data_IF_973101596028
#
_entry.id   IF_973101596028
#
_cell.length_a   1.000
_cell.length_b   1.000
_cell.length_c   1.000
_cell.angle_alpha   90.00
_cell.angle_beta   90.00
_cell.angle_gamma   90.00
#
_symmetry.space_group_name_H-M   'P 1'
#
loop_
_entity.id
_entity.type
_entity.pdbx_description
1 polymer ?
#
# COMPACT_ATOMS: atom_id res chain seq x y z
N UNK A 1 5.15 -1.92 -11.95
CA UNK A 1 5.99 -3.55 -11.38
C UNK A 1 5.85 -2.75 -9.79
N UNK A 2 5.23 -3.84 -9.00
CA UNK A 2 5.20 -3.35 -7.00
C UNK A 2 6.68 -3.81 -6.55
N UNK A 3 7.11 -2.94 -5.38
CA UNK A 3 8.15 -3.45 -4.81
C UNK A 3 7.81 -3.69 -3.37
N UNK A 4 8.20 -4.72 -2.71
CA UNK A 4 7.48 -4.48 -0.81
C UNK A 4 7.98 -3.49 -0.32
N UNK A 5 7.42 -3.06 0.51
CA UNK A 5 7.71 -2.77 2.09
C UNK A 5 7.47 -3.29 3.09
N UNK A 6 7.02 -3.95 3.28
CA UNK A 6 6.46 -4.27 4.73
C UNK A 6 5.79 -5.65 4.45
N UNK A 7 5.77 -6.61 5.50
CA UNK A 7 5.01 -7.99 5.48
C UNK A 7 4.68 -7.87 7.00
N UNK A 8 3.27 -8.39 7.43
CA UNK A 8 3.07 -8.04 8.98
C UNK A 8 2.47 -9.32 9.52
N UNK A 9 2.47 -9.64 10.26
CA UNK A 9 2.74 -11.25 11.40
C UNK A 9 1.07 -11.86 10.69
N UNK A 10 0.05 -11.49 9.76
CA UNK A 10 -0.88 -12.04 9.49
C UNK A 10 -0.71 -12.11 8.10
N UNK A 11 0.52 -12.36 7.53
CA UNK A 11 0.89 -12.21 6.05
C UNK A 11 0.15 -11.27 5.20
N UNK A 12 -0.30 -10.09 5.73
CA UNK A 12 -0.34 -9.12 4.81
C UNK A 12 0.72 -8.28 4.85
N UNK A 13 0.73 -8.18 3.28
CA UNK A 13 2.08 -7.30 1.88
C UNK A 13 2.00 -6.39 1.95
N UNK A 14 2.37 -5.43 2.19
CA UNK A 14 2.32 -3.74 2.05
C UNK A 14 3.50 -3.77 0.84
N UNK A 15 2.74 -3.24 -0.40
CA UNK A 15 3.77 -3.02 -1.58
C UNK A 15 3.40 -1.23 -2.67
N UNK A 16 4.44 -1.08 -3.22
CA UNK A 16 4.45 0.07 -3.52
C UNK A 16 5.03 0.31 -5.08
N UNK A 17 4.22 0.87 -5.62
CA UNK A 17 5.09 1.24 -7.13
C UNK A 17 6.14 2.34 -7.11
N UNK A 18 6.71 1.97 -8.29
CA UNK A 18 7.98 3.43 -8.67
C UNK A 18 6.55 4.88 -8.16
N UNK A 19 7.57 5.58 -8.17
CA UNK A 19 7.03 7.16 -8.54
C UNK A 19 6.47 7.48 -9.52
N UNK A 20 4.84 7.63 -10.11
CA UNK A 20 4.46 7.95 -11.89
C UNK A 20 4.72 9.44 -12.01
N UNK A 21 4.62 9.64 -13.21
CA UNK A 21 4.75 10.66 -13.76
C UNK A 21 4.46 12.08 -13.28
N UNK A 22 3.08 12.06 -12.70
CA UNK A 22 2.57 13.12 -11.85
C UNK A 22 2.77 13.02 -10.22
N UNK A 23 3.89 12.46 -9.89
CA UNK A 23 4.42 12.21 -8.50
C UNK A 23 3.57 11.29 -7.61
N UNK A 24 2.30 10.63 -8.09
CA UNK A 24 1.33 10.08 -7.32
C UNK A 24 2.38 8.19 -7.09
N UNK A 25 2.11 7.53 -6.10
CA UNK A 25 3.34 6.22 -5.42
C UNK A 25 0.98 5.60 -5.48
N UNK A 26 1.45 4.02 -5.87
CA UNK A 26 0.41 3.34 -5.12
C UNK A 26 0.72 2.59 -4.60
N UNK A 27 -0.15 2.58 -3.57
CA UNK A 27 0.36 1.21 -2.21
C UNK A 27 -0.48 0.44 -2.61
N UNK A 28 -0.72 -1.17 -2.70
CA UNK A 28 -1.18 -2.11 -2.23
C UNK A 28 -1.36 -2.88 -1.40
N UNK A 29 -2.26 -2.93 -0.13
CA UNK A 29 -2.45 -3.97 1.05
C UNK A 29 -2.85 -5.01 0.20
N UNK A 30 -2.61 -6.30 0.87
CA UNK A 30 -3.33 -7.51 0.88
C UNK A 30 -3.12 -8.59 1.67
N UNK A 31 -4.09 -9.21 2.13
CA UNK A 31 -4.12 -10.37 3.37
C UNK A 31 -4.53 -11.65 2.89
N UNK A 32 -3.54 -12.84 2.88
CA UNK A 32 -4.42 -14.25 2.55
C UNK A 32 -5.55 -14.05 3.40
N UNK A 33 -6.90 -14.66 2.94
CA UNK A 33 -8.40 -15.21 3.59
C UNK A 33 -8.62 -16.04 2.63
N UNK A 34 -9.28 -17.05 4.03
CA UNK A 34 -9.97 -18.14 3.25
C UNK A 34 -11.20 -18.03 2.74
N UNK A 35 -11.92 -17.20 2.91
CA UNK A 35 -13.58 -16.68 2.10
C UNK A 35 -13.00 -16.01 1.02
N UNK A 36 -11.86 -15.04 1.15
CA UNK A 36 -12.37 -13.69 0.03
C UNK A 36 -10.83 -14.55 -1.26
N UNK A 37 -10.14 -15.32 -0.63
CA UNK A 37 -9.01 -15.75 -1.24
C UNK A 37 -8.13 -14.38 -0.87
N UNK A 38 -8.30 -13.32 -0.94
CA UNK A 38 -7.33 -12.01 -0.71
C UNK A 38 -8.08 -10.93 -0.59
N UNK A 39 -7.88 -10.23 1.23
CA UNK A 39 -8.59 -9.24 1.18
C UNK A 39 -7.41 -7.78 0.48
N UNK A 40 -7.98 -6.76 0.09
CA UNK A 40 -7.06 -5.90 -0.73
C UNK A 40 -7.84 -4.49 -0.52
N UNK A 41 -6.54 -3.71 -0.53
CA UNK A 41 -7.00 -2.17 -0.80
C UNK A 41 -5.93 -1.30 -1.19
N UNK A 42 -6.48 -0.43 -2.02
CA UNK A 42 -5.46 0.51 -2.53
C UNK A 42 -4.75 2.24 -2.05
N UNK A 43 -3.97 2.37 -1.81
CA UNK A 43 -4.19 3.97 -1.11
C UNK A 43 -2.93 4.83 -2.31
N UNK A 44 -3.45 5.58 -2.97
CA UNK A 44 -2.71 6.41 -3.89
C UNK A 44 -2.19 8.06 -2.50
N UNK A 45 -0.73 7.75 -2.65
CA UNK A 45 0.01 8.97 -2.18
C UNK A 45 0.24 9.91 -3.20
N UNK A 46 0.50 11.21 -2.63
CA UNK A 46 0.36 11.55 -1.26
C UNK A 46 -1.19 11.92 -0.74
N UNK A 47 -2.26 11.56 -1.90
CA UNK A 47 -3.18 12.29 -1.18
C UNK A 47 -4.09 11.34 -0.32
N UNK A 48 -3.72 10.15 0.19
CA UNK A 48 -4.43 9.42 0.53
C UNK A 48 -6.00 8.95 0.14
N UNK A 49 -5.75 8.78 -0.94
CA UNK A 49 -6.76 8.16 -1.81
C UNK A 49 -7.35 7.03 -1.67
N UNK A 50 -8.29 6.46 -1.10
CA UNK A 50 -8.54 5.03 -1.05
C UNK A 50 -9.48 4.48 -1.76
N UNK A 51 -9.59 3.14 -2.59
CA UNK A 51 -10.36 2.84 -3.05
C UNK A 51 -9.90 0.96 -3.77
N UNK A 52 -11.12 0.24 -4.25
CA UNK A 52 -10.50 -0.70 -4.64
C UNK A 52 -10.84 -1.71 -3.45
N UNK A 53 -11.11 -1.42 -2.16
CA UNK A 53 -11.06 -1.70 -0.72
C UNK A 53 -12.09 -3.41 -0.89
N UNK A 54 -11.85 -4.18 -0.41
CA UNK A 54 -12.23 -5.49 -0.51
C UNK A 54 -12.24 -6.26 0.72
N UNK A 55 -13.02 -6.88 1.79
CA UNK A 55 -12.70 -8.05 2.64
C UNK A 55 -12.15 -7.24 3.95
N UNK A 56 -11.90 -6.01 4.15
CA UNK A 56 -11.23 -5.15 5.41
C UNK A 56 -12.51 -4.67 6.30
N UNK A 57 -12.29 -5.06 7.37
CA UNK A 57 -13.31 -4.36 8.25
C UNK A 57 -13.11 -2.78 8.71
N UNK A 58 -13.91 -2.12 8.92
CA UNK A 58 -13.47 -0.77 9.20
C UNK A 58 -12.98 -0.45 10.24
N UNK A 59 -12.27 -1.33 11.00
CA UNK A 59 -11.20 -1.04 11.95
C UNK A 59 -9.84 -2.08 11.57
N UNK A 60 -10.14 -2.93 10.69
CA UNK A 60 -8.98 -2.98 9.89
C UNK A 60 -8.29 -2.41 9.13
N UNK A 61 -8.97 -0.96 8.63
CA UNK A 61 -8.74 -0.26 7.70
C UNK A 61 -8.44 1.27 8.45
N UNK A 62 -8.79 1.29 9.45
CA UNK A 62 -8.27 2.39 10.22
C UNK A 62 -6.75 1.66 10.78
N UNK A 63 -6.60 0.98 11.27
CA UNK A 63 -4.88 0.53 11.22
C UNK A 63 -4.26 0.74 9.91
N UNK A 64 -4.93 0.41 9.02
CA UNK A 64 -4.23 0.41 7.96
C UNK A 64 -3.80 1.80 7.12
N UNK A 65 -4.81 2.82 7.25
CA UNK A 65 -4.74 4.04 7.26
C UNK A 65 -3.49 4.69 8.19
N UNK A 66 -3.81 4.25 9.07
CA UNK A 66 -2.74 4.63 10.00
C UNK A 66 -1.67 4.61 9.69
N UNK A 67 -1.17 3.10 9.42
CA UNK A 67 0.31 2.66 9.51
C UNK A 67 1.10 3.16 8.25
N UNK A 68 -0.19 3.21 7.20
CA UNK A 68 0.30 4.18 5.37
C UNK A 68 0.80 5.59 5.98
N UNK A 69 -0.05 6.22 6.87
CA UNK A 69 0.14 7.71 7.16
C UNK A 69 1.59 8.12 8.18
N UNK A 70 2.01 6.93 8.65
CA UNK A 70 3.02 6.79 9.73
C UNK A 70 4.64 7.02 8.86
N UNK A 71 4.32 5.76 7.72
CA UNK A 71 4.94 5.22 6.78
C UNK A 71 5.35 6.24 6.00
N UNK A 72 4.61 7.32 5.44
CA UNK A 72 4.01 7.33 4.01
C UNK A 72 5.54 8.55 3.66
N UNK A 73 5.95 8.96 4.36
CA UNK A 73 7.04 9.26 3.87
C UNK A 73 8.77 8.87 3.83
N UNK A 74 8.48 7.53 4.31
CA UNK A 74 9.66 6.57 3.86
C UNK A 74 9.05 5.95 1.97
N UNK A 75 7.89 5.41 2.15
CA UNK A 75 7.08 4.74 0.86
C UNK A 75 7.49 5.76 -0.23
N UNK A 76 7.27 7.23 0.30
CA UNK A 76 7.69 7.82 -1.30
C UNK A 76 9.19 7.93 -1.35
N UNK A 77 10.03 7.91 -0.34
CA UNK A 77 11.20 8.36 -0.76
C UNK A 77 11.73 7.32 -1.50
N UNK A 78 11.47 6.01 -1.06
CA UNK A 78 11.70 4.62 -1.83
C UNK A 78 11.30 5.00 -2.79
N UNK A 79 9.83 5.16 -3.38
CA UNK A 79 9.66 4.95 -4.98
C UNK A 79 10.46 5.93 -5.58
N UNK A 80 10.33 6.88 -5.29
CA UNK A 80 11.47 8.09 -6.13
C UNK A 80 12.72 7.17 -6.15
N UNK A 81 13.44 6.75 -5.63
CA UNK A 81 14.80 5.94 -5.47
C UNK A 81 14.30 5.12 -6.68
N UNK A 82 13.50 4.16 -6.90
CA UNK A 82 13.23 3.17 -7.97
C UNK A 82 12.60 3.58 -9.46
N UNK A 83 12.34 4.82 -9.41
CA UNK A 83 12.11 5.93 -10.99
C UNK A 83 13.43 6.23 -11.19
N UNK A 84 14.47 6.25 -10.25
CA UNK A 84 15.92 6.45 -10.77
C UNK A 84 16.50 5.80 -11.59
N UNK A 85 16.19 4.26 -11.22
CA UNK A 85 16.48 3.26 -11.85
C UNK A 85 15.94 2.87 -13.16
N UNK A 86 16.56 3.10 -14.33
CA UNK A 86 15.59 3.26 -15.79
C UNK A 86 16.66 2.42 -16.46
#
# INVERSE_FOLDING_TARGET
MMYPFMTLNDNTEIVHSEMKADGTVKVYIETPDVEYCFKHATCWLPDYKWEDIKGYSNLELAYFKQLIRNNAHLIIEFSKQRRRFR
#
